data_IF_919531967811
#
_entry.id   IF_919531967811
#
_cell.length_a   1.000
_cell.length_b   1.000
_cell.length_c   1.000
_cell.angle_alpha   90.00
_cell.angle_beta   90.00
_cell.angle_gamma   90.00
#
_symmetry.space_group_name_H-M   'P 1'
#
loop_
_entity.id
_entity.type
_entity.pdbx_description
1 polymer ?
#
# COMPACT_ATOMS: atom_id res chain seq x y z
N UNK A 1 18.55 24.29 -78.01
CA UNK A 1 19.63 23.71 -77.72
C UNK A 1 20.24 24.70 -76.54
N UNK A 2 20.00 24.48 -75.54
CA UNK A 2 19.03 23.89 -74.87
C UNK A 2 19.46 24.66 -73.35
N UNK A 3 17.61 24.55 -72.80
CA UNK A 3 17.56 23.77 -71.05
C UNK A 3 18.82 23.81 -70.40
N UNK A 4 18.91 23.97 -68.92
CA UNK A 4 18.10 24.63 -68.13
C UNK A 4 18.55 25.57 -66.59
N UNK A 5 18.04 25.72 -65.51
CA UNK A 5 18.50 26.09 -64.65
C UNK A 5 19.07 24.73 -64.02
N UNK A 6 20.49 25.21 -63.25
CA UNK A 6 20.82 24.36 -61.84
C UNK A 6 20.30 24.74 -60.79
N UNK A 7 19.08 23.96 -60.17
CA UNK A 7 18.47 23.88 -59.10
C UNK A 7 19.66 23.47 -58.10
N UNK A 8 20.48 24.36 -57.58
CA UNK A 8 21.24 23.77 -56.50
C UNK A 8 20.30 23.67 -55.77
N UNK A 9 19.97 22.11 -55.27
CA UNK A 9 19.53 21.44 -53.94
C UNK A 9 20.65 21.88 -52.43
N UNK A 10 20.07 22.92 -51.81
CA UNK A 10 20.68 23.28 -50.23
C UNK A 10 20.64 22.14 -49.77
N UNK A 11 21.51 20.82 -49.73
CA UNK A 11 22.10 19.83 -48.44
C UNK A 11 22.08 20.72 -47.32
N UNK A 12 20.95 20.76 -46.55
CA UNK A 12 20.99 21.04 -45.16
C UNK A 12 21.92 20.30 -44.37
N UNK A 13 23.32 19.88 -44.17
CA UNK A 13 23.28 19.12 -43.23
C UNK A 13 23.49 19.46 -41.84
N UNK A 14 22.80 18.93 -41.07
CA UNK A 14 22.32 18.96 -39.78
C UNK A 14 22.87 17.61 -39.33
N UNK A 15 24.11 17.81 -38.48
CA UNK A 15 25.39 17.19 -37.62
C UNK A 15 24.25 16.60 -36.71
N UNK A 16 24.51 14.98 -36.38
CA UNK A 16 24.43 14.37 -35.23
C UNK A 16 24.22 14.96 -33.87
N UNK A 17 25.57 15.44 -34.17
CA UNK A 17 25.97 16.56 -32.98
C UNK A 17 25.50 17.76 -32.46
N UNK A 18 25.22 18.75 -33.49
CA UNK A 18 25.13 19.59 -33.30
C UNK A 18 23.30 19.69 -32.69
N UNK A 19 22.12 18.75 -33.49
CA UNK A 19 21.11 18.13 -32.73
C UNK A 19 21.54 18.02 -31.09
N UNK A 20 22.47 16.83 -30.95
CA UNK A 20 22.56 16.49 -29.26
C UNK A 20 22.66 17.92 -28.61
N UNK A 21 23.69 18.33 -29.06
CA UNK A 21 23.57 20.09 -28.47
C UNK A 21 22.83 20.70 -28.69
N UNK A 22 21.71 20.66 -29.12
CA UNK A 22 20.49 21.53 -29.23
C UNK A 22 19.70 21.22 -27.94
N UNK A 23 19.32 19.60 -28.19
CA UNK A 23 18.47 18.75 -27.15
C UNK A 23 19.20 19.52 -25.73
N UNK A 24 20.39 18.91 -25.51
CA UNK A 24 21.00 19.41 -23.61
C UNK A 24 20.50 20.70 -23.25
N UNK A 25 21.16 21.45 -24.55
CA UNK A 25 20.88 23.54 -24.51
C UNK A 25 19.59 23.91 -23.86
N UNK A 26 18.42 23.26 -24.85
CA UNK A 26 16.89 22.74 -24.69
C UNK A 26 16.68 22.20 -23.04
N UNK A 27 17.30 21.56 -22.91
CA UNK A 27 16.65 20.46 -21.35
C UNK A 27 17.09 21.28 -20.62
N UNK A 28 17.97 21.73 -20.31
CA UNK A 28 18.86 22.82 -19.03
C UNK A 28 18.17 24.03 -18.79
N UNK A 29 17.71 24.78 -19.80
CA UNK A 29 16.53 25.76 -19.38
C UNK A 29 15.37 25.88 -19.16
N UNK A 30 14.93 24.60 -19.56
CA UNK A 30 13.03 23.88 -19.46
C UNK A 30 13.03 23.59 -17.83
N UNK A 31 14.38 23.34 -17.34
CA UNK A 31 14.35 22.56 -16.37
C UNK A 31 14.79 23.56 -14.86
N UNK A 32 15.00 24.46 -15.05
CA UNK A 32 15.61 25.49 -13.89
C UNK A 32 14.42 26.85 -13.62
N UNK A 33 13.87 26.81 -14.39
CA UNK A 33 12.63 28.35 -14.70
C UNK A 33 11.58 27.77 -13.26
N UNK A 34 11.51 26.11 -13.12
CA UNK A 34 10.78 25.97 -11.82
C UNK A 34 11.85 25.97 -10.54
N UNK A 35 12.98 26.52 -10.64
CA UNK A 35 13.54 26.81 -9.16
C UNK A 35 13.71 28.67 -9.22
N UNK A 36 13.43 29.27 -10.42
CA UNK A 36 13.42 30.57 -9.88
C UNK A 36 12.27 31.59 -9.60
N UNK A 37 10.84 30.74 -9.84
CA UNK A 37 9.74 31.03 -8.95
C UNK A 37 9.25 30.51 -8.08
N UNK A 38 9.84 31.34 -6.98
CA UNK A 38 9.71 31.16 -5.58
C UNK A 38 8.09 31.36 -4.99
N UNK A 39 7.53 30.30 -5.43
CA UNK A 39 6.13 30.04 -5.01
C UNK A 39 5.55 28.61 -5.25
N UNK A 40 5.33 27.88 -3.74
CA UNK A 40 4.36 27.07 -3.74
C UNK A 40 2.66 27.73 -3.81
N UNK A 41 1.85 26.98 -5.15
CA UNK A 41 1.45 26.86 -5.42
C UNK A 41 1.00 27.56 -6.66
N UNK A 42 0.50 27.25 -7.80
CA UNK A 42 -0.04 27.50 -8.96
C UNK A 42 -0.14 26.66 -9.92
N UNK A 43 0.61 25.31 -10.04
CA UNK A 43 0.17 23.91 -10.89
C UNK A 43 -0.69 23.38 -9.27
N UNK A 44 -1.57 23.35 -9.09
CA UNK A 44 -2.69 22.51 -8.21
C UNK A 44 -2.25 21.52 -9.22
N UNK A 45 -1.99 20.25 -8.64
CA UNK A 45 -1.84 19.00 -8.82
C UNK A 45 -3.09 18.73 -8.98
N UNK A 46 -3.93 18.91 -9.86
CA UNK A 46 -5.80 18.53 -10.10
C UNK A 46 -5.35 17.34 -9.49
N UNK A 47 -6.20 16.42 -8.53
CA UNK A 47 -6.31 15.26 -8.17
C UNK A 47 -6.96 14.84 -9.44
N UNK A 48 -6.21 13.67 -10.32
CA UNK A 48 -7.43 12.62 -11.18
C UNK A 48 -8.86 12.36 -10.85
N UNK A 49 -9.16 12.48 -11.32
CA UNK A 49 -10.95 11.87 -10.96
C UNK A 49 -10.68 10.29 -10.46
N UNK A 50 -10.64 9.94 -9.38
CA UNK A 50 -10.61 8.71 -9.00
C UNK A 50 -9.32 8.10 -8.31
N UNK A 51 -7.99 9.02 -8.54
CA UNK A 51 -7.18 8.78 -7.82
C UNK A 51 -7.18 8.73 -6.40
N UNK A 52 -6.85 7.34 -5.49
CA UNK A 52 -7.14 7.45 -4.36
C UNK A 52 -5.49 7.62 -3.97
N UNK A 53 -5.88 8.32 -2.35
CA UNK A 53 -4.74 8.55 -1.70
C UNK A 53 -3.73 7.50 -1.64
N UNK A 54 -2.63 7.30 -1.66
CA UNK A 54 -1.68 6.50 -1.74
C UNK A 54 -1.41 5.93 -0.52
N UNK A 55 -0.59 7.41 0.17
CA UNK A 55 0.11 7.00 1.42
C UNK A 55 -0.36 7.73 2.37
N UNK A 56 -1.39 6.31 3.47
CA UNK A 56 -2.35 6.91 4.36
C UNK A 56 -1.52 6.41 5.80
N UNK A 57 -2.83 6.73 6.81
CA UNK A 57 -1.77 6.46 7.88
C UNK A 57 -2.94 5.20 8.83
N UNK A 58 -2.57 3.99 9.07
CA UNK A 58 -3.11 3.34 10.36
C UNK A 58 -3.13 2.81 11.16
N UNK A 59 -3.71 2.88 12.11
CA UNK A 59 -3.61 2.34 13.39
C UNK A 59 -3.89 0.83 13.61
N UNK A 60 -2.89 0.12 13.61
CA UNK A 60 -2.67 -1.44 13.91
C UNK A 60 -1.69 -1.85 15.13
N UNK A 61 -2.75 -2.63 15.42
CA UNK A 61 -2.21 -3.29 17.04
C UNK A 61 -1.68 -2.21 18.09
N UNK A 62 -2.30 -1.03 18.18
CA UNK A 62 -2.20 0.21 18.77
C UNK A 62 -1.11 1.10 18.53
N UNK A 63 -0.67 0.88 17.42
CA UNK A 63 0.39 1.75 16.56
C UNK A 63 0.42 2.22 15.35
N UNK A 64 0.54 3.99 15.56
CA UNK A 64 -0.03 4.17 13.79
C UNK A 64 1.41 4.44 12.86
N UNK A 65 1.26 4.04 11.89
CA UNK A 65 1.86 3.25 10.70
C UNK A 65 1.52 4.06 9.63
N UNK A 66 2.43 4.94 8.82
CA UNK A 66 2.04 5.17 7.29
C UNK A 66 2.18 4.71 6.71
N UNK A 67 1.91 4.20 5.53
CA UNK A 67 2.17 3.04 4.00
C UNK A 67 1.31 3.31 2.74
N UNK A 68 1.96 3.04 1.68
CA UNK A 68 1.83 3.55 0.43
C UNK A 68 0.63 2.28 0.62
N UNK A 69 -0.40 1.97 -0.05
CA UNK A 69 -1.04 1.42 -0.21
C UNK A 69 -2.12 1.39 -1.62
N UNK A 70 -2.41 0.46 -2.39
CA UNK A 70 -3.12 0.56 -3.39
C UNK A 70 -4.43 0.51 -3.25
N UNK A 71 -5.46 1.23 -4.12
CA UNK A 71 -7.13 1.57 -4.17
C UNK A 71 -7.37 -0.02 -4.14
N UNK A 72 -6.63 -0.90 -4.65
CA UNK A 72 -7.74 -2.19 -4.62
C UNK A 72 -6.99 -3.29 -3.37
N UNK A 73 -6.14 -2.46 -2.94
CA UNK A 73 -5.00 -3.51 -1.50
C UNK A 73 -6.12 -4.37 -0.21
N UNK A 74 -6.12 -5.32 -0.18
CA UNK A 74 -7.16 -5.72 1.09
C UNK A 74 -5.98 -5.76 2.35
N UNK A 75 -6.81 -5.31 3.18
CA UNK A 75 -6.03 -5.14 4.58
C UNK A 75 -5.58 -6.54 5.09
N UNK A 76 -5.97 -7.73 4.33
CA UNK A 76 -4.48 -8.75 4.35
C UNK A 76 -3.42 -8.84 3.85
N UNK A 77 -3.47 -7.96 2.54
CA UNK A 77 -2.27 -8.16 1.70
C UNK A 77 -1.73 -6.97 2.52
N UNK A 78 -2.24 -5.71 2.94
CA UNK A 78 -1.38 -4.06 3.36
C UNK A 78 -0.66 -5.14 4.50
N UNK A 79 -1.40 -5.72 5.89
CA UNK A 79 -0.81 -6.16 7.25
C UNK A 79 0.63 -6.76 6.58
N UNK A 80 -0.15 -8.31 5.60
CA UNK A 80 1.56 -9.40 5.67
C UNK A 80 2.68 -8.83 4.50
N UNK A 81 2.05 -7.60 3.48
CA UNK A 81 3.00 -7.36 2.45
C UNK A 81 3.54 -5.93 2.78
N UNK A 82 3.32 -5.20 3.06
CA UNK A 82 3.68 -3.81 3.69
C UNK A 82 4.04 -3.60 4.82
N UNK A 83 3.60 -4.48 5.92
CA UNK A 83 3.33 -3.91 7.25
C UNK A 83 4.06 -4.90 8.02
N UNK A 84 4.63 -6.21 7.21
CA UNK A 84 5.50 -7.48 7.44
C UNK A 84 4.69 -7.89 8.84
N UNK A 85 3.25 -7.69 9.05
CA UNK A 85 2.52 -8.82 10.31
C UNK A 85 2.11 -9.56 9.45
N UNK A 86 2.74 -11.23 9.50
CA UNK A 86 2.03 -12.12 8.33
C UNK A 86 1.46 -13.11 9.12
N UNK A 87 1.06 -12.77 10.72
CA UNK A 87 0.47 -13.85 11.31
C UNK A 87 -1.47 -13.68 10.87
N UNK A 88 -1.67 -13.07 9.97
CA UNK A 88 -3.09 -12.34 9.83
C UNK A 88 -2.85 -13.56 8.41
N UNK A 89 -3.56 -14.58 8.16
CA UNK A 89 -3.20 -15.64 6.73
C UNK A 89 -4.04 -15.50 5.84
N UNK A 90 -3.07 -15.53 4.48
CA UNK A 90 -4.55 -15.64 3.18
C UNK A 90 -4.37 -17.12 2.74
N UNK A 91 -5.89 -17.74 3.13
CA UNK A 91 -5.89 -19.66 3.00
C UNK A 91 -6.57 -19.58 1.27
N UNK A 92 -8.02 -18.81 1.43
CA UNK A 92 -8.73 -18.85 0.56
C UNK A 92 -8.93 -17.71 -0.62
N UNK A 93 -8.43 -16.58 0.29
CA UNK A 93 -8.75 -15.37 -0.52
C UNK A 93 -10.35 -14.71 -0.80
N UNK A 94 -11.25 -15.34 -0.24
CA UNK A 94 -12.27 -14.92 -0.97
C UNK A 94 -13.32 -15.39 0.60
N UNK A 95 -13.04 -15.28 1.40
CA UNK A 95 -13.86 -14.89 2.44
C UNK A 95 -15.05 -15.83 2.96
N UNK A 96 -14.20 -17.14 2.83
CA UNK A 96 -14.93 -18.60 3.09
C UNK A 96 -14.35 -19.25 4.40
N UNK A 97 -12.63 -19.02 4.43
CA UNK A 97 -12.18 -20.04 4.90
C UNK A 97 -11.66 -19.48 6.39
N UNK A 98 -11.76 -17.87 7.07
CA UNK A 98 -11.37 -17.16 7.87
C UNK A 98 -10.01 -17.01 8.08
N UNK A 99 -9.52 -17.57 7.99
CA UNK A 99 -8.27 -17.65 7.82
C UNK A 99 -7.45 -16.20 8.47
N UNK A 100 -8.06 -15.50 7.08
CA UNK A 100 -7.53 -13.92 7.29
C UNK A 100 -8.39 -12.66 8.68
N UNK A 101 -8.69 -13.72 9.31
CA UNK A 101 -9.77 -12.52 10.54
C UNK A 101 -8.96 -11.85 11.25
N UNK A 102 -9.29 -10.62 11.46
CA UNK A 102 -8.69 -9.63 12.07
C UNK A 102 -9.83 -9.11 13.13
N UNK A 103 -9.47 -7.97 13.90
CA UNK A 103 -10.71 -7.24 14.83
C UNK A 103 -10.31 -5.71 14.11
N UNK A 104 -11.72 -5.34 13.75
CA UNK A 104 -11.54 -3.69 13.20
C UNK A 104 -12.35 -3.02 14.48
N UNK A 105 -12.23 -2.51 15.19
CA UNK A 105 -13.11 -1.62 16.31
C UNK A 105 -13.54 -2.48 17.09
N UNK A 106 -12.41 -3.66 17.57
CA UNK A 106 -13.15 -4.92 18.40
C UNK A 106 -13.91 -5.88 17.55
N UNK A 107 -14.44 -5.53 16.59
CA UNK A 107 -15.44 -6.44 15.96
C UNK A 107 -14.90 -7.52 14.73
N UNK A 108 -14.88 -8.23 15.04
CA UNK A 108 -14.29 -9.76 14.08
C UNK A 108 -14.53 -9.46 12.36
N UNK A 109 -13.85 -9.23 11.29
CA UNK A 109 -13.95 -8.92 10.04
C UNK A 109 -12.75 -9.90 9.51
N UNK A 110 -13.10 -10.14 8.02
CA UNK A 110 -12.19 -10.89 7.38
C UNK A 110 -10.94 -9.68 6.48
N UNK A 111 -10.08 -9.77 6.90
CA UNK A 111 -9.45 -8.85 6.27
C UNK A 111 -8.62 -9.00 4.18
N UNK A 112 -9.75 -10.21 3.65
CA UNK A 112 -9.20 -10.70 2.95
C UNK A 112 -10.15 -9.88 1.65
N UNK A 113 -11.23 -9.45 2.13
CA UNK A 113 -12.50 -8.91 1.67
C UNK A 113 -12.83 -7.28 2.20
N UNK A 114 -11.94 -6.73 2.86
CA UNK A 114 -11.59 -5.52 3.68
C UNK A 114 -10.94 -4.70 2.96
N UNK A 115 -11.08 -3.44 2.00
CA UNK A 115 -10.29 -2.75 1.89
C UNK A 115 -9.21 -1.80 2.79
N UNK A 116 -8.17 -1.82 2.38
CA UNK A 116 -7.31 -1.18 3.26
C UNK A 116 -8.06 0.18 3.21
N UNK A 117 -7.93 1.21 2.41
CA UNK A 117 -8.51 2.56 2.91
C UNK A 117 -10.03 2.55 3.44
N UNK A 118 -10.55 1.36 3.76
CA UNK A 118 -11.82 1.80 4.40
C UNK A 118 -11.62 1.84 6.14
N UNK A 119 -10.31 1.01 6.84
CA UNK A 119 -10.10 1.34 7.73
C UNK A 119 -9.22 2.31 8.50
N UNK A 120 -9.26 3.47 7.56
CA UNK A 120 -9.12 4.72 7.92
C UNK A 120 -9.81 5.25 9.51
N UNK A 121 -8.98 5.57 10.58
CA UNK A 121 -9.46 5.77 11.77
C UNK A 121 -9.81 5.14 12.48
N UNK A 122 -10.38 3.67 12.14
CA UNK A 122 -10.45 2.44 12.72
C UNK A 122 -9.13 2.00 13.22
N UNK A 123 -9.20 1.51 14.71
CA UNK A 123 -8.60 0.31 15.39
C UNK A 123 -8.37 -0.99 14.46
N UNK A 124 -7.18 -1.34 14.06
CA UNK A 124 -6.89 -2.71 13.68
C UNK A 124 -6.16 -3.40 13.94
N UNK A 125 -6.38 -4.83 15.14
CA UNK A 125 -5.81 -6.13 15.94
C UNK A 125 -5.57 -6.74 15.35
N UNK A 126 -4.65 -7.43 15.45
CA UNK A 126 -4.08 -8.98 14.47
C UNK A 126 -3.56 -9.89 15.59
N UNK A 127 -3.42 -10.77 15.12
CA UNK A 127 -3.22 -12.05 16.01
C UNK A 127 -1.48 -11.52 16.68
N UNK A 128 -0.90 -11.02 16.21
CA UNK A 128 0.38 -9.96 16.78
C UNK A 128 -0.07 -9.35 17.78
N UNK A 129 -1.40 -8.45 17.78
CA UNK A 129 -1.61 -7.67 18.96
C UNK A 129 -2.50 -8.30 20.04
N UNK A 130 -2.37 -9.58 20.38
CA UNK A 130 -3.31 -9.94 21.60
C UNK A 130 -2.27 -10.28 22.64
N UNK A 131 -0.80 -10.58 22.18
CA UNK A 131 0.11 -10.49 23.21
C UNK A 131 0.51 -9.40 24.20
N UNK A 132 0.44 -9.34 25.69
CA UNK A 132 1.14 -8.51 26.12
C UNK A 132 2.00 -7.25 25.71
N UNK A 133 2.21 -6.33 25.41
CA UNK A 133 3.02 -5.65 24.89
C UNK A 133 4.56 -5.47 26.24
N UNK A 134 3.92 -5.21 27.17
CA UNK A 134 5.06 -5.08 28.02
C UNK A 134 5.58 -6.32 28.97
N UNK A 135 4.44 -7.13 29.25
CA UNK A 135 4.75 -8.58 29.76
C UNK A 135 5.12 -9.96 28.88
N UNK A 136 4.91 -10.05 27.94
CA UNK A 136 4.52 -10.81 26.73
C UNK A 136 3.77 -11.93 26.96
N UNK A 137 2.95 -11.96 27.93
CA UNK A 137 1.86 -12.61 28.29
C UNK A 137 0.75 -12.97 26.89
N UNK A 138 0.63 -13.97 26.94
CA UNK A 138 -0.59 -14.58 26.04
C UNK A 138 -1.78 -14.12 26.44
N UNK A 139 -2.52 -13.73 25.13
CA UNK A 139 -4.59 -13.37 25.89
C UNK A 139 -5.05 -14.73 26.22
N UNK A 140 -6.14 -14.64 26.59
CA UNK A 140 -6.87 -15.38 27.46
C UNK A 140 -6.78 -16.86 26.46
N UNK A 141 -7.16 -16.67 25.00
CA UNK A 141 -7.76 -17.33 24.12
C UNK A 141 -6.65 -18.03 23.50
N UNK A 142 -5.08 -17.48 23.22
CA UNK A 142 -4.03 -18.03 23.00
C UNK A 142 -3.78 -18.62 23.89
N UNK A 143 -3.63 -18.70 25.53
CA UNK A 143 -3.31 -20.30 26.17
C UNK A 143 -4.38 -21.13 26.09
N UNK A 144 -5.32 -20.51 26.38
CA UNK A 144 -5.90 -21.88 26.35
C UNK A 144 -6.34 -22.76 25.06
N UNK A 145 -5.67 -22.04 24.14
CA UNK A 145 -5.91 -23.01 22.55
C UNK A 145 -4.60 -23.81 22.49
N UNK A 146 -3.34 -23.42 23.38
CA UNK A 146 -2.25 -23.94 23.70
C UNK A 146 -2.22 -25.31 24.57
N UNK A 147 -2.87 -25.28 25.54
CA UNK A 147 -3.38 -25.99 26.76
C UNK A 147 -4.32 -27.23 26.62
N UNK A 148 -5.43 -26.61 25.61
CA UNK A 148 -5.79 -27.99 24.80
C UNK A 148 -5.05 -28.13 23.05
N UNK A 149 -4.38 -28.03 22.94
CA UNK A 149 -3.63 -28.71 21.83
C UNK A 149 -4.65 -28.11 20.67
N UNK A 150 -5.10 -26.88 20.45
CA UNK A 150 -6.09 -26.64 19.71
C UNK A 150 -5.46 -27.30 17.76
N UNK A 151 -4.32 -26.98 18.15
CA UNK A 151 -4.05 -26.80 16.24
C UNK A 151 -2.82 -28.13 16.02
N UNK A 152 -3.12 -28.28 14.83
CA UNK A 152 -1.84 -29.02 14.26
C UNK A 152 -0.76 -28.18 13.35
N UNK A 153 -1.24 -27.88 11.86
CA UNK A 153 -0.77 -27.36 11.33
C UNK A 153 -0.60 -25.62 11.54
N UNK A 154 -1.41 -25.49 12.23
CA UNK A 154 -2.00 -23.85 13.28
C UNK A 154 -1.64 -23.14 12.04
N UNK A 155 -2.08 -22.73 10.70
CA UNK A 155 -2.39 -21.91 9.89
C UNK A 155 -3.66 -21.38 9.78
N UNK A 156 -4.85 -22.24 10.68
CA UNK A 156 -5.75 -21.35 10.50
C UNK A 156 -5.78 -20.67 12.26
N UNK A 157 -4.87 -20.95 12.63
CA UNK A 157 -5.12 -20.40 14.35
C UNK A 157 -5.20 -19.36 14.29
N UNK A 158 -4.41 -18.25 13.55
CA UNK A 158 -4.36 -16.74 13.53
C UNK A 158 -5.91 -16.13 13.73
N UNK A 159 -6.80 -16.61 12.61
CA UNK A 159 -8.42 -16.70 12.42
C UNK A 159 -9.03 -17.43 13.35
N UNK A 160 -8.98 -17.95 13.88
CA UNK A 160 -10.07 -18.95 14.87
C UNK A 160 -9.76 -18.12 15.95
N UNK A 161 -8.27 -17.75 16.71
CA UNK A 161 -8.22 -17.18 17.96
C UNK A 161 -8.74 -15.52 17.91
N UNK A 162 -8.59 -14.83 16.60
CA UNK A 162 -9.42 -13.56 16.31
C UNK A 162 -10.32 -13.57 16.70
N UNK A 163 -11.05 -14.54 16.14
CA UNK A 163 -12.69 -14.52 15.98
C UNK A 163 -13.44 -15.17 17.84
N UNK A 164 -12.46 -15.79 18.74
CA UNK A 164 -12.80 -16.59 19.20
C UNK A 164 -12.46 -15.23 20.41
N UNK A 165 -11.15 -14.44 20.53
CA UNK A 165 -11.22 -13.56 20.98
C UNK A 165 -12.49 -12.39 20.88
N UNK A 166 -12.69 -12.15 19.80
CA UNK A 166 -13.79 -11.27 19.57
C UNK A 166 -15.16 -11.93 20.33
N UNK A 167 -15.77 -13.12 20.15
CA UNK A 167 -16.76 -13.49 21.20
C UNK A 167 -16.32 -13.29 22.60
N UNK A 168 -15.17 -13.59 22.89
CA UNK A 168 -15.12 -14.04 24.78
C UNK A 168 -15.39 -12.14 25.17
N UNK A 169 -14.80 -11.38 24.38
CA UNK A 169 -15.33 -9.91 24.49
C UNK A 169 -16.59 -9.10 24.65
N UNK A 170 -17.62 -9.75 24.05
CA UNK A 170 -18.79 -9.17 23.76
C UNK A 170 -19.52 -9.84 24.72
N UNK A 171 -19.18 -11.03 25.55
CA UNK A 171 -19.78 -11.50 26.86
C UNK A 171 -19.14 -10.74 27.69
#
# INVERSE_FOLDING_TARGET
MGEAESIGLLETKYSRRNFIKGVIAVGATASSAGYFIGGSGLLGAQSVPGAAERLITLNVNGQQRRVDVLPNETLAMTLRYRLNLTGTKLGCDRAECGACTVLIDGVNRYGCSTLTHQVRGSSVTTIEGLENPDTGELSLVQQAVIDEGGFQCAFCAPGFIMSMTAMVNEN
#
